data_IF_923745773862
#
_entry.id   IF_923745773862
#
_cell.length_a   1.000
_cell.length_b   1.000
_cell.length_c   1.000
_cell.angle_alpha   90.00
_cell.angle_beta   90.00
_cell.angle_gamma   90.00
#
_symmetry.space_group_name_H-M   'P 1'
#
loop_
_entity.id
_entity.type
_entity.pdbx_description
1 polymer ?
#
# COMPACT_ATOMS: atom_id res chain seq x y z
N UNK A 1 -2.19 20.93 10.72
CA UNK A 1 -2.73 20.71 9.26
C UNK A 1 -1.97 19.87 8.47
N UNK A 2 -2.63 18.55 7.91
CA UNK A 2 -1.73 17.89 7.41
C UNK A 2 -1.59 18.45 5.74
N UNK A 3 -0.02 18.52 5.91
CA UNK A 3 0.32 18.71 4.23
C UNK A 3 0.10 17.82 3.73
N UNK A 4 -1.20 17.95 2.55
CA UNK A 4 -1.59 17.59 1.39
C UNK A 4 -0.46 16.87 0.55
N UNK A 5 0.58 17.84 0.11
CA UNK A 5 1.72 17.17 -0.52
C UNK A 5 2.06 16.27 -0.46
N UNK A 6 2.25 15.91 0.85
CA UNK A 6 3.11 14.81 2.08
C UNK A 6 2.33 13.77 1.68
N UNK A 7 0.44 14.04 1.74
CA UNK A 7 -0.15 12.83 2.12
C UNK A 7 -0.26 12.29 0.79
N UNK A 8 -0.20 13.56 -0.29
CA UNK A 8 -0.50 12.73 -1.70
C UNK A 8 0.75 11.53 -2.01
N UNK A 9 1.75 12.12 -1.78
CA UNK A 9 3.18 11.60 -2.04
C UNK A 9 3.30 10.30 -0.92
N UNK A 10 2.52 10.06 0.70
CA UNK A 10 2.80 9.21 1.25
C UNK A 10 1.41 8.17 -0.07
N UNK A 11 0.09 8.38 -0.41
CA UNK A 11 -0.50 7.46 -1.26
C UNK A 11 0.15 6.72 -2.40
N UNK A 12 0.62 7.90 -2.83
CA UNK A 12 2.00 7.67 -4.52
C UNK A 12 2.93 6.22 -4.22
N UNK A 13 3.83 6.38 -3.08
CA UNK A 13 4.58 5.42 -2.79
C UNK A 13 4.04 4.24 -2.13
N UNK A 14 2.77 3.96 -1.11
CA UNK A 14 1.97 2.64 -0.97
C UNK A 14 1.32 1.94 -1.95
N UNK A 15 1.12 3.06 -2.79
CA UNK A 15 0.30 2.45 -4.24
C UNK A 15 1.65 1.69 -5.05
N UNK A 16 2.73 2.63 -5.49
CA UNK A 16 4.28 2.20 -6.12
C UNK A 16 4.76 0.75 -5.13
N UNK A 17 4.54 0.41 -4.04
CA UNK A 17 5.13 -0.55 -3.29
C UNK A 17 4.52 -2.10 -3.53
N UNK A 18 2.63 -1.17 -3.07
CA UNK A 18 1.92 -2.42 -3.76
C UNK A 18 1.80 -3.00 -4.97
N UNK A 19 1.98 -2.75 -6.42
CA UNK A 19 2.52 -3.03 -7.73
C UNK A 19 3.72 -3.71 -7.26
N UNK A 20 5.20 -3.08 -6.96
CA UNK A 20 5.90 -4.19 -6.75
C UNK A 20 5.43 -5.41 -5.95
N UNK A 21 5.11 -5.47 -4.88
CA UNK A 21 4.74 -6.53 -4.05
C UNK A 21 4.29 -7.39 -5.11
N UNK A 22 3.08 -6.95 -5.72
CA UNK A 22 2.00 -7.78 -6.55
C UNK A 22 2.58 -8.71 -7.65
N UNK A 23 3.95 -8.10 -8.20
CA UNK A 23 4.69 -8.40 -9.40
C UNK A 23 5.09 -9.38 -8.61
N UNK A 24 6.21 -9.16 -7.51
CA UNK A 24 7.31 -10.52 -6.74
C UNK A 24 6.16 -11.81 -6.77
N UNK A 25 4.95 -11.21 -5.87
CA UNK A 25 4.00 -12.29 -5.55
C UNK A 25 3.38 -13.34 -7.37
N UNK A 26 2.92 -12.45 -7.88
CA UNK A 26 3.05 -13.32 -9.47
C UNK A 26 4.12 -14.21 -9.76
N UNK A 27 5.24 -13.72 -9.71
CA UNK A 27 6.54 -14.20 -10.06
C UNK A 27 7.13 -15.65 -8.75
N UNK A 28 6.40 -15.47 -8.03
CA UNK A 28 6.84 -16.52 -6.69
C UNK A 28 6.67 -18.09 -6.61
N UNK A 29 5.86 -18.44 -7.88
CA UNK A 29 5.38 -19.46 -7.87
C UNK A 29 6.28 -20.56 -7.28
N UNK A 30 7.43 -20.93 -7.94
CA UNK A 30 8.41 -21.77 -7.26
C UNK A 30 9.39 -21.76 -6.17
N UNK A 31 9.22 -20.18 -5.92
CA UNK A 31 9.93 -19.87 -4.39
C UNK A 31 8.84 -20.01 -3.15
N UNK A 32 8.26 -20.65 -1.90
CA UNK A 32 7.46 -20.41 -1.48
C UNK A 32 8.06 -19.50 -0.36
N UNK A 33 9.02 -19.15 0.34
CA UNK A 33 8.89 -18.49 1.15
C UNK A 33 8.94 -16.76 0.14
N UNK A 34 8.96 -16.22 -0.44
CA UNK A 34 8.68 -15.24 -1.59
C UNK A 34 7.20 -15.20 -1.40
N UNK A 35 6.69 -16.05 -1.85
CA UNK A 35 4.96 -16.36 -1.97
C UNK A 35 4.59 -15.98 -0.66
N UNK A 36 4.64 -16.28 0.57
CA UNK A 36 4.79 -15.73 1.45
C UNK A 36 4.79 -14.68 2.41
N UNK A 37 6.33 -14.08 1.94
CA UNK A 37 6.75 -13.18 2.21
C UNK A 37 5.29 -11.70 1.46
N UNK A 38 5.50 -11.60 0.42
CA UNK A 38 5.15 -11.24 -0.30
C UNK A 38 3.50 -10.79 -0.03
N UNK A 39 2.50 -11.94 0.07
CA UNK A 39 1.62 -11.95 0.65
C UNK A 39 1.70 -11.36 2.14
N UNK A 40 2.07 -11.27 3.55
CA UNK A 40 2.07 -10.53 4.20
C UNK A 40 2.54 -9.03 3.95
N UNK A 41 3.35 -9.10 2.63
CA UNK A 41 3.63 -7.75 2.58
C UNK A 41 2.36 -7.00 1.86
N UNK A 42 1.76 -7.82 1.14
CA UNK A 42 0.40 -7.16 0.44
C UNK A 42 -0.38 -6.64 1.74
N UNK A 43 -0.89 -7.45 2.86
CA UNK A 43 -1.38 -7.37 3.76
C UNK A 43 -1.23 -6.21 4.20
N UNK A 44 -0.24 -5.80 5.04
CA UNK A 44 0.49 -4.85 5.65
C UNK A 44 -0.10 -3.39 5.00
N UNK A 45 0.64 -3.42 3.32
CA UNK A 45 0.31 -2.46 2.67
C UNK A 45 -1.11 -2.34 2.44
N UNK A 46 -2.51 -3.39 2.63
CA UNK A 46 -3.58 -2.49 2.42
C UNK A 46 -4.01 -2.14 3.58
N UNK A 47 -3.66 -2.15 4.81
CA UNK A 47 -3.72 -1.30 5.70
C UNK A 47 -3.40 -0.11 5.89
N UNK A 48 -2.19 0.54 4.98
CA UNK A 48 -1.44 1.46 4.92
C UNK A 48 -2.18 2.29 3.97
N UNK A 49 -2.66 1.63 2.50
CA UNK A 49 -3.81 2.28 2.25
C UNK A 49 -5.25 2.41 2.48
N UNK A 50 -5.90 1.79 3.23
CA UNK A 50 -7.44 2.24 4.48
C UNK A 50 -6.46 3.21 4.88
N UNK A 51 -5.84 3.57 6.23
CA UNK A 51 -5.18 4.26 6.89
C UNK A 51 -4.75 6.12 6.45
N UNK A 52 -4.62 5.70 5.21
CA UNK A 52 -3.88 6.51 4.08
C UNK A 52 -5.32 7.35 3.72
N UNK A 53 -6.10 6.33 2.75
CA UNK A 53 -7.07 7.00 2.05
C UNK A 53 -8.74 7.12 2.56
N UNK A 54 -9.02 6.51 4.08
CA UNK A 54 -9.55 7.33 4.50
C UNK A 54 -9.33 8.72 5.61
N UNK A 55 -8.19 9.27 5.68
CA UNK A 55 -8.44 10.44 6.05
C UNK A 55 -8.08 11.14 4.49
N UNK A 56 -8.55 11.16 3.79
CA UNK A 56 -9.19 11.73 2.06
C UNK A 56 -10.78 12.36 2.48
N UNK A 57 -11.35 10.88 2.85
CA UNK A 57 -12.93 11.23 2.84
C UNK A 57 -13.33 11.82 4.01
N UNK A 58 -12.47 11.85 5.28
CA UNK A 58 -12.77 12.75 6.21
C UNK A 58 -12.27 14.21 6.33
N UNK A 59 -12.02 14.62 5.23
CA UNK A 59 -11.53 15.97 4.69
C UNK A 59 -12.83 17.01 4.05
N UNK A 60 -13.30 16.09 3.30
CA UNK A 60 -14.53 16.55 2.54
C UNK A 60 -16.19 16.95 3.52
N UNK A 61 -15.95 15.92 5.18
CA UNK A 61 -17.28 16.42 5.64
C UNK A 61 -16.59 17.93 6.31
N UNK A 62 -15.46 18.59 6.18
CA UNK A 62 -15.59 19.85 6.71
C UNK A 62 -15.43 21.26 6.92
#
# INVERSE_FOLDING_TARGET
MVDEAQFKKMAEMISSMRKTAEGLHGMADTFPAVKRNTARMLASLKMLEINVCDLDELRVDG
#
